data_IF_561273432452
#
_entry.id   IF_561273432452
#
_cell.length_a   1.000
_cell.length_b   1.000
_cell.length_c   1.000
_cell.angle_alpha   90.00
_cell.angle_beta   90.00
_cell.angle_gamma   90.00
#
_symmetry.space_group_name_H-M   'P 1'
#
loop_
_entity.id
_entity.type
_entity.pdbx_description
1 polymer ?
#
# COMPACT_ATOMS: atom_id res chain seq x y z
N UNK A 1 -1.64 -6.31 16.12
CA UNK A 1 -1.68 -7.28 15.83
C UNK A 1 -1.49 -7.73 14.22
N UNK A 2 -1.58 -6.06 13.40
CA UNK A 2 -1.29 -6.53 11.96
C UNK A 2 0.25 -5.70 11.97
N UNK A 3 0.71 -5.05 12.84
CA UNK A 3 2.84 -4.96 13.03
C UNK A 3 3.08 -6.12 13.21
N UNK A 4 2.83 -7.36 13.69
CA UNK A 4 3.66 -8.89 14.12
C UNK A 4 3.47 -9.01 12.76
N UNK A 5 2.44 -9.19 11.67
CA UNK A 5 2.27 -9.26 10.86
C UNK A 5 2.96 -8.29 8.99
N UNK A 6 3.50 -7.25 9.86
CA UNK A 6 3.77 -6.93 8.63
C UNK A 6 5.59 -6.88 8.80
N UNK A 7 5.51 -7.24 10.44
CA UNK A 7 6.97 -7.33 10.78
C UNK A 7 7.57 -8.85 10.37
N UNK A 8 6.77 -9.48 10.25
CA UNK A 8 7.38 -10.90 9.80
C UNK A 8 7.23 -10.88 8.62
N UNK A 9 6.52 -10.11 7.65
CA UNK A 9 6.61 -10.52 6.12
C UNK A 9 8.28 -9.59 5.85
N UNK A 10 8.20 -8.41 6.35
CA UNK A 10 9.77 -7.73 6.22
C UNK A 10 10.68 -8.42 6.98
N UNK A 11 10.95 -9.10 7.55
CA UNK A 11 11.82 -10.10 7.92
C UNK A 11 11.93 -11.49 7.21
N UNK A 12 11.35 -12.16 6.56
CA UNK A 12 10.90 -13.05 5.63
C UNK A 12 12.16 -13.11 4.43
N UNK A 13 11.37 -11.89 3.85
CA UNK A 13 11.91 -10.91 2.91
C UNK A 13 13.21 -9.89 2.94
N UNK A 14 14.18 -10.66 2.77
CA UNK A 14 15.71 -9.21 2.86
C UNK A 14 15.38 -8.35 1.86
N UNK A 15 15.19 -7.50 2.46
CA UNK A 15 15.46 -6.02 1.74
C UNK A 15 13.84 -5.51 1.36
N UNK A 16 12.86 -6.58 2.08
CA UNK A 16 11.48 -5.70 1.08
C UNK A 16 11.14 -5.03 2.65
N UNK A 17 10.43 -3.61 2.39
CA UNK A 17 9.57 -2.83 3.22
C UNK A 17 8.02 -3.53 3.55
N UNK A 18 7.10 -3.44 4.35
CA UNK A 18 6.00 -3.83 4.16
C UNK A 18 5.08 -3.08 5.38
N UNK A 19 4.07 -2.60 4.05
CA UNK A 19 2.56 -1.81 4.68
C UNK A 19 1.55 -2.87 4.94
N UNK A 20 0.29 -2.22 5.84
CA UNK A 20 -1.11 -2.99 5.73
C UNK A 20 -1.71 -1.54 5.70
N UNK A 21 -2.33 -1.75 4.39
CA UNK A 21 -3.92 -0.24 4.74
C UNK A 21 -4.88 -1.34 5.00
N UNK A 22 -5.93 -0.24 5.41
CA UNK A 22 -7.22 -0.80 5.52
C UNK A 22 -8.51 -0.04 4.89
N UNK A 23 -9.08 -0.48 4.21
CA UNK A 23 -10.11 0.32 3.70
C UNK A 23 -11.11 1.21 4.56
N UNK A 24 -11.41 2.36 4.66
CA UNK A 24 -12.23 3.19 5.86
C UNK A 24 -13.52 2.58 5.47
N UNK A 25 -14.38 3.13 6.19
CA UNK A 25 -16.04 2.67 6.87
C UNK A 25 -16.88 2.65 5.31
N UNK A 26 -16.42 3.70 4.84
CA UNK A 26 -17.24 4.36 3.35
C UNK A 26 -16.87 3.10 2.24
N UNK A 27 -15.81 2.57 2.20
CA UNK A 27 -15.09 2.06 0.81
C UNK A 27 -14.48 3.07 -0.07
N UNK A 28 -14.20 3.91 0.84
CA UNK A 28 -13.63 4.42 -0.53
C UNK A 28 -11.91 5.32 -0.28
N UNK A 29 -10.86 4.95 0.88
CA UNK A 29 -10.08 5.84 1.26
C UNK A 29 -9.27 4.62 1.98
N UNK A 30 -7.85 4.25 1.55
CA UNK A 30 -6.81 3.48 2.41
C UNK A 30 -6.39 4.18 3.87
N UNK A 31 -6.30 3.44 4.64
CA UNK A 31 -5.93 3.96 6.15
C UNK A 31 -4.68 3.52 6.00
N UNK A 32 -3.45 4.06 6.76
CA UNK A 32 -2.81 3.27 7.24
C UNK A 32 -2.58 2.44 8.77
N UNK A 33 -2.75 0.93 8.78
CA UNK A 33 -2.59 0.27 9.67
C UNK A 33 -1.55 -0.25 10.38
N UNK A 34 -0.74 -0.50 9.49
CA UNK A 34 0.95 -1.05 10.17
C UNK A 34 2.02 -1.04 9.27
N UNK A 35 3.14 -0.19 9.74
CA UNK A 35 4.16 -0.30 8.46
C UNK A 35 5.45 -1.26 9.12
N UNK A 36 6.72 -1.90 8.26
CA UNK A 36 7.66 -1.89 8.87
C UNK A 36 8.53 -2.03 8.04
N UNK A 37 9.58 -1.09 8.07
CA UNK A 37 11.15 -0.79 7.14
C UNK A 37 10.51 0.28 6.65
N UNK A 38 9.34 0.73 6.59
CA UNK A 38 8.83 2.41 5.61
C UNK A 38 9.53 3.56 6.09
N UNK A 39 10.08 4.64 5.26
CA UNK A 39 10.03 5.33 5.80
C UNK A 39 8.72 6.03 5.87
N UNK A 40 8.82 7.41 7.06
CA UNK A 40 7.59 7.77 7.97
C UNK A 40 7.12 9.25 6.85
N UNK A 41 7.90 9.08 6.02
CA UNK A 41 6.97 9.81 4.12
C UNK A 41 5.87 9.16 3.77
N UNK A 42 6.02 7.80 4.04
CA UNK A 42 5.66 6.70 3.47
C UNK A 42 3.66 6.39 3.90
N UNK A 43 3.56 7.31 5.34
CA UNK A 43 2.41 6.74 5.78
C UNK A 43 1.52 8.18 5.69
N UNK A 44 2.33 9.33 5.78
CA UNK A 44 1.94 10.68 5.35
C UNK A 44 1.44 10.20 3.83
N UNK A 45 1.85 10.19 3.23
CA UNK A 45 1.35 9.95 1.32
C UNK A 45 0.03 8.96 1.35
N UNK A 46 0.27 7.55 1.99
CA UNK A 46 -0.59 6.26 1.45
C UNK A 46 -2.16 6.57 2.50
N UNK A 47 -1.84 7.78 3.95
CA UNK A 47 -3.28 7.33 4.66
C UNK A 47 -3.83 8.64 4.37
N UNK A 48 -5.41 8.23 3.85
CA UNK A 48 -6.39 8.99 3.06
C UNK A 48 -6.36 8.83 1.46
N UNK A 49 -5.63 7.37 0.95
CA UNK A 49 -5.45 7.91 -0.55
C UNK A 49 -6.73 6.99 -0.98
N UNK A 50 -7.31 7.95 -1.83
CA UNK A 50 -8.56 7.46 -2.50
C UNK A 50 -8.38 6.07 -3.40
N UNK A 51 -9.22 5.45 -3.19
CA UNK A 51 -8.99 3.67 -4.09
C UNK A 51 -9.04 4.49 -5.50
N UNK A 52 -8.85 3.69 -6.82
CA UNK A 52 -9.25 3.59 -7.93
C UNK A 52 -8.02 3.34 -9.27
N UNK A 53 -8.79 3.19 -10.11
CA UNK A 53 -7.35 2.91 -11.14
C UNK A 53 -6.46 3.88 -11.18
N UNK A 54 -4.92 3.69 -11.13
CA UNK A 54 -4.10 4.55 -11.15
C UNK A 54 -3.53 4.88 -10.14
N UNK A 55 -4.50 4.93 -8.73
CA UNK A 55 -4.40 5.18 -7.87
C UNK A 55 -2.98 4.16 -6.63
N UNK A 56 -1.97 4.44 -7.35
CA UNK A 56 -0.98 3.20 -7.22
C UNK A 56 -0.94 2.05 -7.29
N UNK A 57 -0.73 1.12 -6.04
CA UNK A 57 -0.50 -0.35 -6.16
C UNK A 57 -1.24 -1.07 -5.49
N UNK A 58 -2.07 -0.38 -3.97
CA UNK A 58 -2.84 -0.69 -2.96
C UNK A 58 -4.22 0.03 -3.56
N UNK A 59 -4.09 1.16 -3.74
CA UNK A 59 -5.40 1.92 -4.15
C UNK A 59 -5.77 1.22 -5.54
N UNK A 60 -5.37 0.84 -7.06
CA UNK A 60 -6.15 -0.15 -7.74
C UNK A 60 -6.37 -1.44 -7.51
N UNK A 61 -5.70 -2.29 -6.62
CA UNK A 61 -5.61 -3.29 -6.17
C UNK A 61 -6.93 -3.27 -4.88
N UNK A 62 -7.03 -2.59 -3.97
CA UNK A 62 -8.53 -2.69 -3.40
C UNK A 62 -9.98 -2.06 -4.31
N UNK A 63 -9.66 -0.96 -5.01
CA UNK A 63 -10.52 -0.86 -6.00
C UNK A 63 -10.91 -2.34 -6.90
N UNK A 64 -9.96 -2.61 -7.33
CA UNK A 64 -10.39 -3.93 -8.57
C UNK A 64 -10.80 -5.69 -7.35
N UNK A 65 -10.34 -5.38 -6.34
CA UNK A 65 -11.24 -6.44 -5.83
C UNK A 65 -10.02 -7.46 -6.07
N UNK A 66 -8.85 -7.15 -6.27
CA UNK A 66 -7.53 -8.57 -7.08
C UNK A 66 -6.55 -8.07 -6.89
N UNK A 67 -5.42 -9.06 -6.87
CA UNK A 67 -3.97 -9.11 -6.62
C UNK A 67 -3.42 -7.86 -7.80
N UNK A 68 -2.68 -7.02 -7.33
CA UNK A 68 -1.86 -5.90 -8.50
C UNK A 68 -0.45 -6.56 -7.79
N UNK A 69 0.50 -6.38 -9.37
CA UNK A 69 1.53 -6.26 -9.02
C UNK A 69 2.57 -5.59 -10.08
N UNK A 70 3.42 -4.67 -9.04
CA UNK A 70 3.60 -3.53 -9.85
C UNK A 70 5.75 -4.19 -10.30
N UNK A 71 5.77 -4.93 -10.85
CA UNK A 71 7.27 -4.53 -11.47
C UNK A 71 8.31 -3.64 -10.82
N UNK A 72 8.18 -2.72 -11.60
CA UNK A 72 8.65 -0.81 -11.24
C UNK A 72 7.92 -0.20 -11.37
N UNK A 73 7.57 0.81 -10.19
CA UNK A 73 6.77 1.78 -9.99
C UNK A 73 7.33 3.46 -10.71
N UNK A 74 8.14 3.13 -11.31
CA UNK A 74 8.70 4.73 -11.83
C UNK A 74 7.68 4.76 -13.20
N UNK A 75 7.53 3.39 -13.78
CA UNK A 75 6.90 3.46 -15.11
C UNK A 75 5.68 2.85 -15.34
N UNK A 76 5.01 2.08 -13.86
CA UNK A 76 3.77 1.49 -14.16
C UNK A 76 2.73 2.43 -14.17
N UNK A 77 1.71 2.55 -14.93
CA UNK A 77 0.48 3.52 -15.47
C UNK A 77 -0.09 3.79 -13.62
N UNK A 78 -0.38 2.55 -13.08
CA UNK A 78 -0.51 2.87 -11.95
C UNK A 78 -0.31 4.04 -11.02
N UNK A 79 0.89 4.63 -11.51
CA UNK A 79 1.40 5.59 -10.56
C UNK A 79 2.23 6.79 -11.73
N UNK A 80 1.58 6.79 -12.54
CA UNK A 80 2.12 8.45 -13.85
C UNK A 80 1.30 9.53 -12.86
N UNK A 81 0.74 9.81 -12.09
CA UNK A 81 0.23 10.77 -11.07
C UNK A 81 0.73 11.10 -9.77
N UNK A 82 2.26 10.58 -9.49
CA UNK A 82 2.33 10.19 -8.39
C UNK A 82 3.83 10.95 -8.04
#
# INVERSE_FOLDING_TARGET
>A
MLDAVATYVARELSGAVCSILLLDEWGQRLRLAAASGLPDFFGETADGLAIGPGAGSCGAAAFAGRRVVVEDIRTHPNWASA
#
